data_IF_988730066094
#
_entry.id   IF_988730066094
#
_cell.length_a   1.000
_cell.length_b   1.000
_cell.length_c   1.000
_cell.angle_alpha   90.00
_cell.angle_beta   90.00
_cell.angle_gamma   90.00
#
_symmetry.space_group_name_H-M   'P 1'
#
loop_
_entity.id
_entity.type
_entity.pdbx_description
1 polymer ?
#
# COMPACT_ATOMS: atom_id res chain seq x y z
N UNK A 1 -2.68 4.26 -0.33
CA UNK A 1 -1.93 4.99 1.36
C UNK A 1 -0.44 5.02 0.51
N UNK A 2 0.17 6.09 1.14
CA UNK A 2 1.49 5.91 1.03
C UNK A 2 2.22 7.36 1.19
N UNK A 3 3.62 7.18 2.15
CA UNK A 3 4.33 8.14 2.28
C UNK A 3 5.94 8.25 1.36
N UNK A 4 5.80 9.73 1.26
CA UNK A 4 6.81 9.72 0.17
C UNK A 4 7.82 11.06 0.72
N UNK A 5 8.94 11.12 0.90
CA UNK A 5 9.57 12.40 1.23
C UNK A 5 9.97 13.37 -0.18
N UNK A 6 10.48 12.22 -1.15
CA UNK A 6 11.64 12.83 -2.61
C UNK A 6 11.13 12.49 -3.48
N UNK A 7 9.70 11.91 -3.63
CA UNK A 7 8.85 11.59 -4.39
C UNK A 7 9.03 10.14 -5.05
N UNK A 8 10.07 9.19 -4.58
CA UNK A 8 10.10 7.57 -5.10
C UNK A 8 8.96 7.04 -5.24
N UNK A 9 8.40 6.99 -3.36
CA UNK A 9 6.85 6.43 -3.44
C UNK A 9 6.31 6.60 -4.11
N UNK A 10 6.11 8.04 -4.27
CA UNK A 10 5.37 8.78 -4.64
C UNK A 10 5.19 8.54 -6.25
N UNK A 11 5.86 8.48 -6.83
CA UNK A 11 5.76 7.44 -8.26
C UNK A 11 5.29 5.93 -8.33
N UNK A 12 6.00 5.20 -7.58
CA UNK A 12 4.89 4.43 -7.71
C UNK A 12 3.91 4.02 -6.95
N UNK A 13 3.28 4.90 -6.01
CA UNK A 13 1.98 4.97 -6.31
C UNK A 13 0.96 5.48 -7.00
N UNK A 14 1.55 6.07 -8.11
CA UNK A 14 0.89 6.52 -9.02
C UNK A 14 0.98 5.88 -10.10
N UNK A 15 1.63 5.01 -10.40
CA UNK A 15 1.50 3.92 -11.17
C UNK A 15 1.00 2.90 -10.89
N UNK A 16 0.51 2.24 -9.60
CA UNK A 16 -0.68 1.33 -9.24
C UNK A 16 -1.73 2.17 -9.40
N UNK A 17 -2.08 3.60 -9.26
CA UNK A 17 -3.30 4.38 -9.19
C UNK A 17 -3.86 3.98 -10.90
N UNK A 18 -2.16 4.82 -11.94
CA UNK A 18 -2.65 3.98 -13.51
C UNK A 18 -3.08 2.68 -13.95
N UNK A 19 -2.59 1.91 -13.20
CA UNK A 19 -2.78 0.53 -13.06
C UNK A 19 -4.43 0.15 -12.68
N UNK A 20 -4.66 0.88 -11.82
CA UNK A 20 -6.46 0.52 -11.38
C UNK A 20 -7.55 1.28 -12.27
N UNK A 21 -7.16 2.28 -12.68
CA UNK A 21 -7.78 3.10 -13.46
C UNK A 21 -7.51 2.70 -14.76
N UNK A 22 -6.94 1.19 -15.50
CA UNK A 22 -7.11 0.51 -16.59
C UNK A 22 -8.63 0.55 -16.96
N UNK A 23 -8.54 1.60 -18.61
CA UNK A 23 -10.18 1.74 -19.33
C UNK A 23 -11.08 1.01 -19.31
N UNK A 24 -10.27 -1.02 -18.82
CA UNK A 24 -10.55 -2.16 -19.56
C UNK A 24 -11.57 -2.47 -17.96
N UNK A 25 -11.26 -2.18 -16.72
CA UNK A 25 -11.82 -2.06 -15.50
C UNK A 25 -12.96 -1.66 -15.29
N UNK A 26 -14.31 -1.83 -14.70
CA UNK A 26 -15.14 -1.37 -14.40
C UNK A 26 -15.71 -1.45 -13.12
N UNK A 27 -16.73 -0.14 -12.61
CA UNK A 27 -16.95 -0.27 -11.28
C UNK A 27 -16.11 -1.19 -10.13
N UNK A 28 -14.81 -0.07 -10.30
CA UNK A 28 -14.38 0.34 -9.63
C UNK A 28 -14.04 1.92 -8.70
N UNK A 29 -13.85 2.14 -7.67
CA UNK A 29 -13.65 3.30 -7.39
C UNK A 29 -12.04 3.27 -6.73
N UNK A 30 -11.66 4.59 -6.97
CA UNK A 30 -10.05 4.16 -6.42
C UNK A 30 -9.38 5.33 -5.63
N UNK A 31 -8.79 5.70 -4.56
CA UNK A 31 -8.04 6.54 -3.37
C UNK A 31 -6.87 6.10 -3.63
N UNK A 32 -6.37 7.58 -4.11
CA UNK A 32 -4.81 7.72 -3.99
C UNK A 32 -4.75 8.87 -2.68
N UNK A 33 -3.67 8.32 -1.40
CA UNK A 33 -3.79 9.00 -0.11
C UNK A 33 -2.43 9.01 0.84
N UNK A 34 -2.13 10.12 0.98
CA UNK A 34 -0.71 10.22 1.53
C UNK A 34 -0.91 10.18 2.94
N UNK A 35 -0.49 9.43 3.52
CA UNK A 35 -0.23 8.13 4.80
C UNK A 35 -0.72 9.62 6.14
N UNK A 36 -0.61 11.33 5.81
CA UNK A 36 -0.48 11.90 6.69
C UNK A 36 -2.36 12.71 6.97
N UNK A 37 -2.74 12.41 5.31
CA UNK A 37 -4.25 12.82 4.84
C UNK A 37 -5.17 11.26 5.56
N UNK A 38 -4.49 10.23 5.45
CA UNK A 38 -5.27 8.79 5.49
C UNK A 38 -5.80 8.56 6.88
N UNK A 39 -6.96 8.34 6.79
CA UNK A 39 -7.30 7.66 8.24
C UNK A 39 -8.15 6.33 8.34
N UNK A 40 -8.85 6.38 9.54
CA UNK A 40 -9.81 4.87 9.84
C UNK A 40 -10.90 4.99 8.86
N UNK A 41 -11.39 6.21 8.45
CA UNK A 41 -12.71 5.96 7.61
C UNK A 41 -12.18 5.19 6.20
N UNK A 42 -11.10 5.21 5.58
CA UNK A 42 -10.30 5.14 4.65
C UNK A 42 -9.87 3.72 4.72
N UNK A 43 -9.53 2.99 5.74
CA UNK A 43 -9.74 1.69 6.16
C UNK A 43 -11.00 1.04 5.81
N UNK A 44 -11.86 1.71 6.36
CA UNK A 44 -13.17 1.03 6.43
C UNK A 44 -13.82 0.87 5.17
N UNK A 45 -13.45 2.03 4.42
CA UNK A 45 -14.40 1.70 2.90
C UNK A 45 -13.15 0.80 1.90
N UNK A 46 -11.70 0.53 1.98
CA UNK A 46 -11.14 -0.64 1.25
C UNK A 46 -11.67 -1.61 1.32
N UNK A 47 -12.21 -1.99 0.14
CA UNK A 47 -12.16 -3.57 -0.44
C UNK A 47 -10.38 -4.10 -0.01
N UNK A 48 -9.67 -3.24 -0.72
CA UNK A 48 -8.09 -3.62 -0.76
C UNK A 48 -7.21 -2.51 -0.52
N UNK A 49 -5.99 -2.53 -0.47
CA UNK A 49 -4.96 -1.54 -0.32
C UNK A 49 -3.52 -1.52 -0.40
N UNK A 50 -3.20 -0.80 -1.08
CA UNK A 50 -1.87 -0.90 -1.18
C UNK A 50 -0.63 0.33 -0.50
N UNK A 51 -0.10 -0.15 0.35
CA UNK A 51 0.90 0.25 1.47
C UNK A 51 2.15 0.60 0.59
N UNK A 52 2.32 2.07 0.56
CA UNK A 52 3.42 2.90 0.78
C UNK A 52 4.75 3.10 1.61
N UNK A 53 5.68 2.82 0.79
CA UNK A 53 6.78 3.71 1.96
C UNK A 53 8.25 3.62 1.92
N UNK A 54 8.61 4.61 2.06
CA UNK A 54 10.39 4.61 2.13
C UNK A 54 10.80 3.26 3.72
N UNK A 55 12.15 3.30 2.73
CA UNK A 55 12.99 2.37 4.13
C UNK A 55 13.88 3.99 4.52
N UNK A 56 13.64 4.19 5.96
CA UNK A 56 14.34 5.06 6.73
C UNK A 56 14.78 4.03 7.70
N UNK A 57 16.61 4.16 8.18
CA UNK A 57 16.92 3.63 9.01
C UNK A 57 16.75 1.80 9.18
N UNK A 58 16.48 1.51 8.19
CA UNK A 58 16.18 0.04 8.18
C UNK A 58 14.56 -0.05 9.00
N UNK A 59 13.46 0.89 8.82
CA UNK A 59 12.36 0.91 9.07
C UNK A 59 11.39 1.16 8.45
N UNK A 60 10.01 1.42 8.45
CA UNK A 60 9.20 2.13 8.00
C UNK A 60 9.37 3.58 8.42
N UNK A 61 8.68 3.97 7.26
CA UNK A 61 8.68 5.78 7.47
C UNK A 61 7.94 6.29 8.79
N UNK A 62 8.20 7.39 9.63
CA UNK A 62 7.40 7.72 10.55
C UNK A 62 6.31 7.93 10.43
N UNK A 63 5.98 8.46 9.16
CA UNK A 63 4.32 9.05 9.24
C UNK A 63 3.79 7.80 8.53
N UNK A 64 4.04 6.30 7.96
CA UNK A 64 4.00 5.60 8.09
C UNK A 64 3.51 4.66 9.34
N UNK A 65 4.33 4.96 10.10
CA UNK A 65 3.96 4.12 11.43
C UNK A 65 3.08 4.99 12.40
N UNK A 66 2.82 6.53 11.83
CA UNK A 66 1.98 7.05 12.17
C UNK A 66 0.64 6.92 12.26
N UNK A 67 0.08 6.77 10.81
CA UNK A 67 -0.67 6.36 10.06
C UNK A 67 -1.15 5.08 10.90
N UNK A 68 -0.65 4.04 11.05
CA UNK A 68 -0.92 2.65 11.66
C UNK A 68 -1.45 3.17 13.35
N UNK A 69 -0.29 3.92 13.54
CA UNK A 69 -0.94 4.39 15.27
C UNK A 69 -2.09 4.57 15.72
N UNK A 70 -2.56 5.85 14.58
CA UNK A 70 -3.59 6.34 15.03
C UNK A 70 -4.84 5.67 14.43
N UNK A 71 -4.75 4.71 13.74
CA UNK A 71 -6.06 4.12 13.05
C UNK A 71 -6.61 2.80 13.73
N UNK A 72 -5.18 2.43 14.08
CA UNK A 72 -5.75 0.89 15.55
C UNK A 72 -6.69 0.76 16.03
N UNK A 73 -6.80 1.35 16.93
CA UNK A 73 -8.00 1.50 17.83
C UNK A 73 -9.45 2.00 17.47
N UNK A 74 -9.56 2.68 16.22
CA UNK A 74 -10.32 3.46 15.82
C UNK A 74 -11.10 2.36 14.73
N UNK A 75 -10.28 1.33 14.68
CA UNK A 75 -10.93 0.06 13.39
C UNK A 75 -11.22 -1.23 13.90
N UNK A 76 -10.51 -1.34 15.12
CA UNK A 76 -10.58 -2.51 16.07
C UNK A 76 -11.68 -2.92 16.28
N UNK A 77 -11.72 -4.20 15.90
CA UNK A 77 -13.17 -5.22 15.88
C UNK A 77 -14.22 -4.59 14.97
N UNK A 78 -13.49 -3.70 13.91
CA UNK A 78 -14.88 -2.87 13.24
C UNK A 78 -14.41 -2.95 11.46
N UNK A 79 -13.46 -3.73 11.61
CA UNK A 79 -12.37 -3.91 9.71
C UNK A 79 -12.20 -5.14 9.47
N UNK A 80 -13.34 -5.55 8.93
CA UNK A 80 -12.85 -6.81 8.12
C UNK A 80 -11.72 -6.82 7.63
N UNK A 81 -11.41 -8.64 7.28
CA UNK A 81 -10.17 -9.09 6.49
C UNK A 81 -9.96 -7.92 5.59
N UNK A 82 -8.81 -7.10 5.52
CA UNK A 82 -8.61 -6.75 4.46
C UNK A 82 -7.26 -6.73 3.65
N UNK A 83 -7.42 -7.19 2.33
CA UNK A 83 -6.53 -7.69 1.72
C UNK A 83 -5.64 -6.44 1.27
N UNK A 84 -3.80 -6.59 1.38
CA UNK A 84 -3.02 -5.75 0.89
C UNK A 84 -2.07 -5.85 -0.08
N UNK A 85 -1.20 -4.50 -0.23
CA UNK A 85 0.14 -5.09 -0.79
C UNK A 85 1.62 -4.31 -0.57
N UNK A 86 2.47 -4.78 -0.57
CA UNK A 86 3.48 -3.63 -0.07
C UNK A 86 3.99 -2.92 -1.27
N UNK A 87 4.49 -2.00 -0.94
CA UNK A 87 5.45 -1.58 -2.11
C UNK A 87 6.76 -0.40 -1.37
N UNK A 88 7.76 -0.52 -1.63
CA UNK A 88 9.49 0.07 -0.92
C UNK A 88 10.39 0.35 -1.97
N UNK A 89 10.64 1.80 -1.42
CA UNK A 89 11.50 2.31 -1.70
C UNK A 89 12.71 2.66 -0.99
N UNK A 90 13.68 1.63 -1.17
CA UNK A 90 14.50 1.81 -0.30
C UNK A 90 16.11 1.69 -1.38
N UNK A 91 17.17 2.57 -0.05
CA UNK A 91 18.51 1.96 -0.11
C UNK A 91 19.27 1.38 -0.09
N UNK A 92 18.69 0.51 0.70
CA UNK A 92 19.27 -1.33 0.84
C UNK A 92 18.62 -2.21 0.21
N UNK A 93 18.28 -3.15 1.06
CA UNK A 93 17.34 -4.31 0.44
C UNK A 93 15.84 -3.79 1.11
N UNK A 94 15.24 -2.57 1.73
CA UNK A 94 13.87 -2.85 2.38
C UNK A 94 13.42 -3.41 3.02
N UNK A 95 14.14 -4.60 3.70
CA UNK A 95 13.65 -5.44 4.50
C UNK A 95 13.32 -5.37 5.82
N UNK A 96 13.89 -3.99 6.40
CA UNK A 96 13.41 -3.36 7.46
C UNK A 96 12.09 -2.84 7.70
N UNK A 97 11.78 -1.90 6.41
CA UNK A 97 10.66 -1.23 6.09
C UNK A 97 9.23 -2.42 6.17
N UNK A 98 9.87 -4.03 5.35
CA UNK A 98 8.95 -5.04 5.56
C UNK A 98 8.58 -5.32 6.90
N UNK A 99 9.69 -6.15 7.65
CA UNK A 99 9.10 -6.48 8.50
C UNK A 99 8.42 -6.18 9.82
N UNK A 100 9.20 -4.25 9.57
CA UNK A 100 8.25 -3.27 10.43
C UNK A 100 6.87 -3.20 10.39
N UNK A 101 6.56 -3.47 9.09
CA UNK A 101 5.16 -2.96 8.52
C UNK A 101 4.11 -4.14 8.61
N UNK A 102 4.60 -5.48 8.72
CA UNK A 102 4.09 -6.75 8.48
C UNK A 102 3.98 -7.43 10.09
N UNK A 103 4.81 -7.20 11.15
CA UNK A 103 5.16 -7.17 12.68
C UNK A 103 3.70 -6.21 12.63
N UNK A 104 3.10 -4.99 12.61
CA UNK A 104 1.80 -4.29 13.01
C UNK A 104 0.81 -4.85 12.47
N UNK A 105 1.44 -5.34 10.94
CA UNK A 105 -0.07 -5.63 10.08
C UNK A 105 -0.98 -6.94 10.85
N UNK A 106 0.44 -7.84 11.59
CA UNK A 106 -0.50 -9.10 12.00
C UNK A 106 -1.27 -8.66 13.50
N UNK A 107 -1.18 -7.40 14.03
CA UNK A 107 -2.00 -6.68 14.86
C UNK A 107 -3.78 -6.36 14.34
N UNK A 108 -3.60 -5.93 12.93
CA UNK A 108 -4.42 -5.63 12.09
C UNK A 108 -5.10 -6.46 11.19
N UNK A 109 -6.50 -7.30 11.38
CA UNK A 109 -6.83 -8.04 10.23
C UNK A 109 -6.43 -7.83 8.19
N UNK A 110 -4.92 -7.90 8.35
CA UNK A 110 -4.88 -7.38 7.12
C UNK A 110 -3.87 -8.67 6.79
N UNK A 111 -4.22 -9.25 5.23
CA UNK A 111 -3.59 -10.23 4.63
C UNK A 111 -3.16 -10.05 3.14
N UNK A 112 -1.67 -10.32 3.42
CA UNK A 112 -0.84 -9.86 2.54
C UNK A 112 -1.57 -10.81 1.21
N UNK A 113 -1.47 -10.13 0.27
CA UNK A 113 -1.97 -10.54 -1.37
C UNK A 113 -1.01 -11.13 -2.04
N UNK A 114 0.26 -10.31 -1.69
CA UNK A 114 1.77 -10.83 -2.66
C UNK A 114 3.08 -10.51 -2.29
N UNK A 115 4.17 -10.89 -2.67
CA UNK A 115 5.37 -10.34 -1.76
C UNK A 115 5.40 -9.12 -2.14
N UNK A 116 6.02 -8.14 -1.65
CA UNK A 116 6.37 -6.76 -1.49
C UNK A 116 6.98 -6.35 -2.39
N UNK A 117 7.09 -5.27 -3.59
CA UNK A 117 7.38 -4.86 -4.84
C UNK A 117 8.89 -3.67 -4.09
N UNK A 118 10.03 -3.98 -4.52
CA UNK A 118 10.64 -2.94 -3.64
C UNK A 118 11.74 -2.44 -4.85
N UNK A 119 11.88 -1.31 -4.78
CA UNK A 119 12.61 -0.47 -5.66
C UNK A 119 14.32 0.19 -5.05
N UNK A 120 15.31 -0.65 -5.61
CA UNK A 120 16.35 -0.09 -5.13
C UNK A 120 16.97 -0.11 -6.57
N UNK A 121 16.95 1.51 -6.59
CA UNK A 121 17.51 1.94 -8.15
C UNK A 121 16.66 1.87 -9.56
N UNK A 122 16.18 0.69 -9.51
CA UNK A 122 15.70 -0.04 -11.06
C UNK A 122 14.32 0.71 -10.70
N UNK A 123 14.16 1.86 -11.11
CA UNK A 123 12.76 2.74 -11.01
C UNK A 123 12.11 1.91 -11.69
N UNK A 124 12.40 2.20 -12.87
CA UNK A 124 11.69 1.07 -14.41
C UNK A 124 11.00 0.04 -14.35
N UNK A 125 11.81 -0.94 -13.83
CA UNK A 125 11.01 -2.37 -13.58
C UNK A 125 9.84 -2.05 -12.31
N UNK A 126 10.41 -1.29 -11.30
CA UNK A 126 9.45 -1.14 -10.45
C UNK A 126 7.98 -0.71 -10.67
N UNK A 127 8.20 0.77 -11.59
CA UNK A 127 6.97 1.17 -12.06
C UNK A 127 6.16 -0.10 -12.71
N UNK A 128 6.72 -0.56 -13.51
CA UNK A 128 5.88 -1.81 -14.23
C UNK A 128 5.05 -3.06 -13.21
N UNK A 129 6.54 -3.34 -12.02
CA UNK A 129 5.14 -4.06 -11.37
C UNK A 129 4.56 -3.15 -10.79
N UNK A 130 4.41 -1.97 -10.12
CA UNK A 130 3.35 -1.45 -9.43
C UNK A 130 2.20 -1.25 -10.27
N UNK A 131 2.21 -0.76 -12.20
CA UNK A 131 1.16 -0.84 -12.65
C UNK A 131 0.23 -2.19 -12.65
N UNK A 132 1.34 -3.34 -12.82
CA UNK A 132 0.26 -4.69 -12.92
C UNK A 132 -0.15 -4.93 -11.34
N UNK A 133 0.21 -4.09 -10.37
CA UNK A 133 -0.19 -4.52 -9.64
C UNK A 133 -1.61 -3.63 -9.00
N UNK A 134 -1.77 -2.47 -9.65
CA UNK A 134 -2.96 -2.02 -9.51
C UNK A 134 -3.97 -2.65 -10.19
N UNK A 135 -3.88 -2.91 -11.62
CA UNK A 135 -4.67 -3.85 -12.47
C UNK A 135 -5.14 -4.71 -11.80
N UNK A 136 -3.89 -5.68 -11.21
CA UNK A 136 -4.33 -7.03 -10.80
C UNK A 136 -5.41 -6.78 -9.12
N UNK A 137 -4.89 -5.61 -8.63
CA UNK A 137 -5.92 -5.11 -7.48
C UNK A 137 -8.14 -4.82 -8.10
N UNK A 138 -7.69 -4.22 -9.10
CA UNK A 138 -8.65 -3.97 -9.46
C UNK A 138 -9.71 -4.55 -9.97
N UNK A 139 -8.64 -5.78 -10.95
CA UNK A 139 -9.11 -6.69 -11.34
C UNK A 139 -10.42 -7.87 -10.15
N UNK A 140 -9.51 -7.90 -9.18
CA UNK A 140 -9.83 -8.82 -8.20
C UNK A 140 -11.03 -8.22 -7.25
N UNK A 141 -11.40 -6.85 -7.33
CA UNK A 141 -12.49 -6.35 -6.97
C UNK A 141 -13.47 -6.16 -7.64
N UNK A 142 -13.73 -6.20 -9.21
CA UNK A 142 -14.63 -6.64 -10.71
C UNK A 142 -14.75 -7.25 -10.35
N UNK A 143 -13.68 -8.67 -10.23
CA UNK A 143 -14.38 -10.55 -10.13
C UNK A 143 -14.84 -10.59 -9.06
N UNK A 144 -15.09 -9.86 -7.69
CA UNK A 144 -15.76 -10.46 -6.40
C UNK A 144 -14.45 -11.75 -5.61
N UNK A 145 -12.78 -11.14 -5.90
CA UNK A 145 -12.02 -12.14 -5.02
C UNK A 145 -11.48 -10.88 -3.87
N UNK A 146 -12.00 -9.84 -3.59
CA UNK A 146 -11.49 -9.33 -2.89
C UNK A 146 -12.84 -9.04 -2.09
#
# INVERSE_FOLDING_TARGET
MYHSKHGCTESLAREILAGAEDPSIENVETRILRAKDAGAQDLLWADVMALGTPENFGYMSGMTKDFLDRTFYEVEGKLSPLPYALFICAGNDGSGAIRSIERIANGYPFQKIQEPIICKGDMATAKVQCKELGQMMAVGIEMGIF
#
